data_IF_037919169468
#
_entry.id   IF_037919169468
#
_cell.length_a   1.000
_cell.length_b   1.000
_cell.length_c   1.000
_cell.angle_alpha   90.00
_cell.angle_beta   90.00
_cell.angle_gamma   90.00
#
_symmetry.space_group_name_H-M   'P 1'
#
loop_
_entity.id
_entity.type
_entity.pdbx_description
1 polymer ?
#
# COMPACT_ATOMS: atom_id res chain seq x y z
N UNK A 1 3.64 6.55 19.64
CA UNK A 1 2.64 6.36 18.23
C UNK A 1 1.11 6.92 18.78
N UNK A 2 0.51 6.49 19.75
CA UNK A 2 -0.47 6.47 20.55
C UNK A 2 -1.46 5.61 20.43
N UNK A 3 -1.29 4.61 19.29
CA UNK A 3 -1.73 3.38 18.66
C UNK A 3 -2.56 2.50 19.88
N UNK A 4 -3.22 2.27 19.45
CA UNK A 4 -4.29 1.31 20.56
C UNK A 4 -4.13 -0.12 19.44
N UNK A 5 -3.55 -0.36 20.66
CA UNK A 5 -3.58 -2.14 19.45
C UNK A 5 -4.55 -3.41 19.81
N UNK A 6 -5.14 -2.94 21.05
CA UNK A 6 -6.17 -3.96 21.76
C UNK A 6 -7.91 -3.63 21.22
N UNK A 7 -8.10 -1.85 20.64
CA UNK A 7 -9.25 -1.74 20.41
C UNK A 7 -9.59 -1.53 18.85
N UNK A 8 -8.59 -1.17 18.14
CA UNK A 8 -8.73 -0.62 16.94
C UNK A 8 -7.51 -1.95 15.56
N UNK A 9 -7.85 -1.71 14.48
CA UNK A 9 -7.16 -2.21 13.87
C UNK A 9 -6.27 -1.44 12.72
N UNK A 10 -4.96 -1.46 13.09
CA UNK A 10 -3.89 -0.42 12.57
C UNK A 10 -2.72 -1.17 11.25
N UNK A 11 -3.67 -0.71 10.30
CA UNK A 11 -2.88 -0.86 8.83
C UNK A 11 -1.77 0.22 8.61
N UNK A 12 -0.27 -0.09 8.14
CA UNK A 12 0.50 0.63 7.95
C UNK A 12 0.55 0.43 6.63
N UNK A 13 1.11 1.94 5.41
CA UNK A 13 1.38 1.81 4.42
C UNK A 13 2.48 2.23 4.37
N UNK A 14 3.32 1.35 3.65
CA UNK A 14 5.27 1.37 3.49
C UNK A 14 5.53 1.37 2.55
N UNK A 15 6.96 1.42 2.07
CA UNK A 15 7.65 1.47 0.95
C UNK A 15 8.59 2.74 0.18
N UNK A 16 8.72 2.29 -1.04
CA UNK A 16 9.75 3.48 -1.65
C UNK A 16 9.21 5.02 -1.55
N UNK A 17 9.79 6.03 -1.88
CA UNK A 17 9.54 7.30 -1.74
C UNK A 17 9.05 7.33 -3.17
N UNK A 18 7.66 8.53 -3.17
CA UNK A 18 6.94 8.81 -4.19
C UNK A 18 5.97 7.63 -5.14
N UNK A 19 5.79 6.66 -4.55
CA UNK A 19 5.14 5.03 -4.82
C UNK A 19 3.75 5.83 -4.96
N UNK A 20 3.21 6.62 -3.67
CA UNK A 20 1.78 7.03 -3.53
C UNK A 20 1.15 6.96 -2.59
N UNK A 21 1.96 6.72 -0.72
CA UNK A 21 1.42 6.29 0.06
C UNK A 21 0.03 7.42 0.37
N UNK A 22 0.65 8.59 0.66
CA UNK A 22 0.02 9.59 1.11
C UNK A 22 -1.17 9.89 0.29
N UNK A 23 -1.30 9.96 -0.76
CA UNK A 23 -1.94 9.92 -1.90
C UNK A 23 -3.51 9.29 -1.69
N UNK A 24 -2.72 7.94 -1.64
CA UNK A 24 -4.11 6.85 -1.59
C UNK A 24 -4.66 6.53 0.10
N UNK A 25 -3.62 7.08 0.72
CA UNK A 25 -4.62 7.54 2.29
C UNK A 25 -5.67 8.79 2.26
N UNK A 26 -4.74 9.75 1.61
CA UNK A 26 -6.26 10.88 1.24
C UNK A 26 -6.87 10.53 0.39
N UNK A 27 -7.11 9.65 -0.67
CA UNK A 27 -7.99 9.48 -1.61
C UNK A 27 -9.23 8.24 -0.87
N UNK A 28 -8.61 7.38 -0.13
CA UNK A 28 -9.64 6.51 1.25
C UNK A 28 -10.03 7.26 1.99
N UNK A 29 -9.71 7.99 2.75
CA UNK A 29 -10.21 9.28 3.61
C UNK A 29 -11.04 10.29 2.90
N UNK A 30 -11.10 10.59 1.48
CA UNK A 30 -12.44 11.17 0.30
C UNK A 30 -11.72 12.64 0.49
N UNK A 31 -10.17 12.93 1.17
CA UNK A 31 -9.64 14.39 1.36
C UNK A 31 -9.01 14.67 0.05
N UNK A 32 -9.02 15.94 -0.50
CA UNK A 32 -8.04 16.23 -1.29
C UNK A 32 -6.71 16.78 -0.72
N UNK A 33 -5.54 16.79 -1.58
CA UNK A 33 -3.71 16.67 -1.00
C UNK A 33 -3.85 18.50 -0.19
N UNK A 34 -4.67 19.57 -0.74
CA UNK A 34 -4.77 20.36 0.22
C UNK A 34 -5.91 20.97 1.18
N UNK A 35 -6.66 19.88 1.65
CA UNK A 35 -7.89 20.10 2.37
C UNK A 35 -6.59 20.05 4.13
N UNK A 36 -6.96 20.42 5.10
CA UNK A 36 -6.79 20.65 6.13
C UNK A 36 -6.86 19.56 6.56
N UNK A 37 -5.72 18.83 7.24
CA UNK A 37 -5.58 17.60 7.57
C UNK A 37 -5.48 15.98 6.60
N UNK A 38 -5.10 16.49 5.29
CA UNK A 38 -4.54 15.40 4.76
C UNK A 38 -3.39 15.16 4.59
N UNK A 39 -2.39 14.15 4.65
CA UNK A 39 -1.51 13.67 4.69
C UNK A 39 -0.37 14.72 3.59
N UNK A 40 0.47 14.91 4.28
CA UNK A 40 1.45 15.83 3.18
C UNK A 40 1.88 14.98 1.75
N UNK A 41 1.45 15.91 0.79
CA UNK A 41 2.16 15.50 -0.98
C UNK A 41 3.02 16.24 -0.92
N UNK A 42 4.67 15.65 -1.54
CA UNK A 42 5.94 16.32 -1.81
C UNK A 42 6.67 15.90 -3.05
N UNK A 43 7.15 16.69 -3.40
CA UNK A 43 8.18 16.31 -3.86
C UNK A 43 9.68 15.98 -3.58
N UNK A 44 9.45 16.05 -1.90
CA UNK A 44 10.62 15.80 -1.20
C UNK A 44 9.85 15.05 -0.25
N UNK A 45 10.38 14.00 0.41
CA UNK A 45 9.90 13.43 1.80
C UNK A 45 9.15 14.38 2.92
N UNK A 46 8.26 14.48 3.28
CA UNK A 46 7.32 15.43 4.06
C UNK A 46 7.33 14.71 5.36
N UNK A 47 6.93 13.52 5.30
CA UNK A 47 6.50 12.69 6.42
C UNK A 47 8.29 12.40 6.99
N UNK A 48 8.57 12.96 8.20
CA UNK A 48 9.75 12.36 8.80
C UNK A 48 9.89 11.16 9.89
N UNK A 49 8.06 10.85 10.24
CA UNK A 49 7.27 10.33 10.95
C UNK A 49 6.51 9.87 10.60
N UNK A 50 6.06 8.24 11.43
CA UNK A 50 4.76 7.61 11.18
C UNK A 50 4.10 8.24 11.14
N UNK A 51 2.31 8.86 10.77
CA UNK A 51 1.67 9.73 10.80
C UNK A 51 -0.18 8.72 10.69
N UNK A 52 -0.89 8.94 12.07
CA UNK A 52 -2.04 8.32 11.71
C UNK A 52 -3.34 8.93 11.39
N UNK A 53 -3.95 8.48 10.62
CA UNK A 53 -5.06 9.10 10.24
C UNK A 53 -6.07 7.94 10.11
N UNK A 54 -7.25 8.96 10.41
CA UNK A 54 -8.59 7.67 10.89
C UNK A 54 -9.87 7.09 9.62
N UNK A 55 -9.84 5.99 9.35
CA UNK A 55 -10.63 5.56 8.07
C UNK A 55 -11.80 6.13 8.17
N UNK A 56 -12.79 6.86 6.97
CA UNK A 56 -13.99 7.84 7.52
C UNK A 56 -14.89 6.71 7.02
N UNK A 57 -15.94 5.81 8.02
CA UNK A 57 -16.91 5.02 8.03
C UNK A 57 -16.27 3.50 9.00
N UNK A 58 -15.31 3.87 9.28
CA UNK A 58 -14.72 2.39 9.91
C UNK A 58 -13.91 3.07 11.23
N UNK A 59 -15.10 3.59 12.20
CA UNK A 59 -14.28 4.00 13.24
C UNK A 59 -12.86 3.44 13.78
N UNK A 60 -12.95 2.16 14.19
CA UNK A 60 -11.52 1.08 15.05
C UNK A 60 -11.03 0.86 13.47
N UNK A 61 -10.61 1.82 12.35
CA UNK A 61 -9.70 1.59 11.14
C UNK A 61 -8.75 2.89 11.70
N UNK A 62 -7.16 2.18 11.66
CA UNK A 62 -6.57 3.50 11.78
C UNK A 62 -5.76 3.03 10.62
N UNK A 63 -5.11 4.21 9.97
CA UNK A 63 -3.98 4.06 8.33
C UNK A 63 -3.01 4.96 8.80
N UNK A 64 -2.26 4.15 8.87
CA UNK A 64 -0.80 4.96 9.17
C UNK A 64 -0.08 5.09 7.77
N UNK A 65 0.45 6.61 7.79
CA UNK A 65 1.66 6.62 6.15
C UNK A 65 2.86 6.80 6.96
N UNK A 66 3.42 5.83 6.35
CA UNK A 66 4.94 5.54 6.79
C UNK A 66 6.14 6.79 6.24
N UNK A 67 7.13 7.34 6.33
CA UNK A 67 8.18 7.63 5.50
C UNK A 67 8.45 7.23 4.02
N UNK A 68 8.90 7.27 2.73
CA UNK A 68 9.50 6.74 2.08
C UNK A 68 11.23 6.01 2.88
N UNK A 69 10.65 4.15 2.09
CA UNK A 69 11.73 4.00 2.69
C UNK A 69 13.14 3.67 1.38
N UNK A 70 14.16 3.31 2.03
CA UNK A 70 15.56 3.33 1.56
C UNK A 70 16.24 5.04 0.86
N UNK A 71 15.45 6.04 1.66
CA UNK A 71 16.46 6.89 1.33
C UNK A 71 17.41 7.48 2.83
N UNK A 72 18.45 8.16 2.65
CA UNK A 72 19.59 8.52 3.42
C UNK A 72 19.15 8.65 4.71
N UNK A 73 17.81 9.50 4.73
CA UNK A 73 17.19 10.30 6.26
C UNK A 73 16.27 8.46 6.91
N UNK A 74 16.06 7.33 5.74
CA UNK A 74 15.44 6.15 6.22
C UNK A 74 15.71 5.13 5.12
N UNK A 75 16.81 4.08 5.91
CA UNK A 75 17.61 3.24 5.01
C UNK A 75 17.21 2.19 5.35
N UNK A 76 16.67 1.61 3.75
CA UNK A 76 16.74 0.12 4.05
C UNK A 76 16.55 -0.67 5.50
N UNK A 77 18.11 -0.86 5.46
CA UNK A 77 18.88 -1.60 6.43
C UNK A 77 17.74 -1.41 7.69
N UNK A 78 17.69 -0.51 7.99
CA UNK A 78 16.99 0.07 9.48
C UNK A 78 15.93 0.07 9.51
N UNK A 79 15.28 0.54 8.50
CA UNK A 79 13.55 0.37 8.39
C UNK A 79 12.71 0.23 9.27
N UNK A 80 12.76 -1.33 8.81
CA UNK A 80 11.44 -2.29 9.55
C UNK A 80 11.04 -1.50 10.90
N UNK A 81 12.56 -2.02 11.68
CA UNK A 81 12.64 -1.75 12.96
C UNK A 81 12.56 0.12 13.67
N UNK A 82 13.21 1.01 12.84
CA UNK A 82 13.03 1.97 12.96
C UNK A 82 11.46 2.59 13.23
N UNK A 83 10.71 2.09 11.91
CA UNK A 83 9.23 2.29 11.74
C UNK A 83 8.22 1.53 12.86
N UNK A 84 9.48 0.70 13.40
CA UNK A 84 8.29 -0.49 14.37
C UNK A 84 7.27 -1.27 13.32
N UNK A 85 7.60 -1.57 12.30
CA UNK A 85 6.16 -1.90 11.23
C UNK A 85 5.84 -3.39 12.23
N UNK A 86 6.65 -4.33 12.87
CA UNK A 86 6.50 -4.89 13.98
C UNK A 86 5.02 -4.53 14.58
N UNK A 87 4.67 -3.87 14.98
CA UNK A 87 4.02 -3.51 15.73
C UNK A 87 2.12 -2.98 15.11
N UNK A 88 2.13 -3.02 14.03
CA UNK A 88 1.23 -3.08 13.36
C UNK A 88 0.12 -4.93 12.59
N UNK A 89 -0.79 -4.49 12.57
CA UNK A 89 -1.53 -5.56 12.39
C UNK A 89 -1.53 -6.26 10.97
N UNK A 90 -1.40 -5.27 9.86
CA UNK A 90 -1.32 -5.60 8.44
C UNK A 90 0.00 -4.70 8.11
N UNK A 91 0.73 -5.28 6.95
CA UNK A 91 1.50 -4.03 6.65
C UNK A 91 0.96 -4.35 4.97
N UNK A 92 1.04 -2.70 4.67
CA UNK A 92 0.80 -2.41 3.07
C UNK A 92 1.23 -2.13 2.41
N UNK A 93 2.46 -3.12 1.90
CA UNK A 93 3.57 -2.60 1.09
C UNK A 93 3.30 -2.38 -0.07
N UNK A 94 3.49 -0.51 -0.47
CA UNK A 94 3.43 -0.22 -1.56
C UNK A 94 4.17 -0.18 -2.44
N UNK A 95 4.26 -0.36 -3.85
CA UNK A 95 4.77 -0.22 -5.27
C UNK A 95 4.71 0.27 -6.42
N UNK A 96 5.52 0.84 -6.87
CA UNK A 96 4.95 1.90 -8.19
C UNK A 96 5.48 1.25 -9.40
N UNK A 97 6.66 0.20 -9.33
CA UNK A 97 7.87 0.18 -10.43
C UNK A 97 8.56 -1.56 -9.97
N UNK A 98 9.59 -1.66 -10.08
CA UNK A 98 10.74 -2.74 -9.65
C UNK A 98 10.38 -2.74 -7.68
N UNK A 99 10.62 -4.15 -7.66
CA UNK A 99 10.73 -3.89 -6.06
C UNK A 99 12.05 -3.70 -5.65
N UNK A 100 11.90 -2.66 -5.05
CA UNK A 100 13.82 -2.25 -4.74
C UNK A 100 14.33 -3.00 -3.50
N UNK A 101 15.39 -3.02 -3.23
CA UNK A 101 15.96 -3.18 -1.94
C UNK A 101 15.27 -3.01 -0.54
N UNK A 102 14.80 -1.77 -0.54
CA UNK A 102 13.69 -1.49 0.73
C UNK A 102 12.85 -2.24 0.76
N UNK A 103 11.93 -3.13 -0.38
CA UNK A 103 10.98 -3.84 -0.24
C UNK A 103 11.23 -4.98 0.06
N UNK A 104 12.37 -5.35 -0.32
CA UNK A 104 13.16 -6.62 0.05
C UNK A 104 13.29 -6.56 1.69
N UNK A 105 14.22 -6.17 2.41
CA UNK A 105 14.45 -5.74 3.44
C UNK A 105 12.80 -5.67 4.43
N UNK A 106 12.00 -5.04 3.53
CA UNK A 106 10.70 -5.20 4.69
C UNK A 106 10.03 -6.20 5.13
N UNK A 107 10.02 -6.92 3.42
CA UNK A 107 9.61 -7.96 3.41
C UNK A 107 10.17 -9.13 4.48
N UNK A 108 11.23 -9.53 3.89
CA UNK A 108 12.14 -10.66 5.08
C UNK A 108 12.04 -10.10 6.57
N UNK A 109 11.97 -9.13 7.00
CA UNK A 109 11.33 -8.57 8.20
C UNK A 109 10.51 -8.88 8.67
N UNK A 110 9.24 -8.83 8.09
CA UNK A 110 7.79 -8.96 8.13
C UNK A 110 7.69 -10.17 8.42
N UNK A 111 8.40 -11.27 7.05
CA UNK A 111 8.27 -12.92 7.28
C UNK A 111 8.68 -13.59 8.58
N UNK A 112 9.88 -12.68 8.93
CA UNK A 112 10.83 -13.31 10.35
C UNK A 112 9.58 -13.14 11.63
N UNK A 113 8.56 -11.74 11.47
CA UNK A 113 8.36 -11.37 12.69
C UNK A 113 6.38 -12.04 12.79
N UNK A 114 6.32 -13.00 11.67
CA UNK A 114 4.87 -13.38 11.22
C UNK A 114 4.05 -12.22 10.88
N UNK A 115 4.12 -11.26 10.40
CA UNK A 115 3.58 -9.72 9.88
C UNK A 115 3.00 -10.27 8.85
N UNK A 116 1.63 -9.93 8.61
CA UNK A 116 0.98 -10.05 7.26
C UNK A 116 0.75 -8.57 6.72
N UNK A 117 1.46 -9.19 5.23
CA UNK A 117 1.49 -8.50 4.36
C UNK A 117 0.67 -8.30 3.39
N UNK A 118 0.11 -7.16 2.73
CA UNK A 118 -0.88 -7.37 1.34
C UNK A 118 0.19 -6.22 0.48
N UNK A 119 0.59 -6.65 -0.78
CA UNK A 119 1.03 -5.73 -1.39
C UNK A 119 0.05 -4.88 -2.36
N UNK A 120 0.26 -3.54 -2.37
CA UNK A 120 -0.11 -2.38 -3.28
C UNK A 120 0.62 -1.96 -4.68
N UNK A 121 0.10 -2.56 -5.64
CA UNK A 121 0.62 -1.84 -7.23
C UNK A 121 -0.14 -0.73 -7.59
N UNK A 122 0.84 0.12 -7.25
CA UNK A 122 0.15 1.70 -7.01
C UNK A 122 0.17 2.20 -8.44
N UNK A 123 -0.67 3.51 -9.15
CA UNK A 123 -0.80 4.27 -10.87
C UNK A 123 -0.91 3.03 -11.07
N UNK A 124 -2.24 2.29 -10.80
CA UNK A 124 -2.73 1.20 -11.75
C UNK A 124 -3.25 1.74 -13.32
N UNK A 125 -3.61 3.45 -12.78
CA UNK A 125 -4.37 3.95 -14.12
C UNK A 125 -3.39 4.47 -15.45
N UNK A 126 -1.61 4.83 -14.81
CA UNK A 126 -0.61 4.27 -15.99
C UNK A 126 -0.14 3.43 -16.44
N UNK A 127 -0.42 2.43 -15.45
CA UNK A 127 -0.04 0.68 -15.85
C UNK A 127 -1.19 0.62 -17.22
N UNK A 128 -2.61 0.33 -16.94
CA UNK A 128 -3.22 0.67 -17.97
C UNK A 128 -3.02 1.35 -19.18
N UNK A 129 -2.88 2.86 -19.27
CA UNK A 129 -2.32 3.65 -20.05
C UNK A 129 -1.36 2.70 -21.00
N UNK A 130 -0.15 2.53 -20.37
CA UNK A 130 1.13 1.76 -21.03
C UNK A 130 0.61 0.35 -21.91
N UNK A 131 -0.16 0.05 -21.22
CA UNK A 131 -0.82 -1.21 -21.79
C UNK A 131 -1.56 -1.21 -22.92
N UNK A 132 -2.43 -0.24 -22.79
CA UNK A 132 -3.18 -0.25 -24.10
C UNK A 132 -2.43 0.24 -25.70
N UNK A 133 -1.62 1.67 -24.52
CA UNK A 133 -0.54 2.19 -25.82
C UNK A 133 0.28 1.23 -26.52
N UNK A 134 0.93 0.28 -25.72
CA UNK A 134 1.99 -0.86 -26.36
C UNK A 134 0.87 -1.65 -27.34
N UNK A 135 0.26 -2.25 -26.50
CA UNK A 135 -0.40 -3.55 -27.35
C UNK A 135 -1.33 -3.50 -28.03
N UNK A 136 -1.84 -2.19 -28.92
CA UNK A 136 -2.45 -1.60 -29.76
C UNK A 136 -3.83 -2.37 -29.40
N UNK A 137 -3.96 -2.59 -28.34
CA UNK A 137 -5.79 -3.40 -27.51
C UNK A 137 -6.52 -1.96 -27.29
N UNK A 138 -7.48 -1.93 -28.14
CA UNK A 138 -8.72 -0.73 -28.18
C UNK A 138 -9.78 -1.22 -26.92
N UNK A 139 -9.70 -2.33 -26.29
CA UNK A 139 -10.85 -2.26 -25.92
C UNK A 139 -10.03 -2.84 -24.19
N UNK A 140 -10.19 -1.52 -23.26
CA UNK A 140 -9.97 -2.27 -22.09
C UNK A 140 -9.67 -2.48 -21.31
N UNK A 141 -11.02 -4.04 -21.43
CA UNK A 141 -11.26 -4.98 -20.31
C UNK A 141 -9.71 -6.14 -21.10
N UNK A 142 -9.93 -5.67 -22.11
CA UNK A 142 -8.58 -7.28 -22.97
C UNK A 142 -7.08 -6.53 -22.02
N UNK A 143 -7.23 -5.13 -22.11
CA UNK A 143 -5.76 -4.15 -21.70
C UNK A 143 -5.82 -4.62 -20.18
N UNK A 144 -6.66 -4.76 -18.68
CA UNK A 144 -6.82 -4.93 -17.75
C UNK A 144 -6.73 -6.48 -17.80
N UNK A 145 -7.35 -6.90 -18.27
CA UNK A 145 -6.77 -8.86 -18.05
C UNK A 145 -5.28 -9.08 -18.31
N UNK A 146 -4.73 -8.28 -19.13
CA UNK A 146 -3.21 -8.30 -19.94
C UNK A 146 -2.13 -7.73 -18.74
N UNK A 147 -2.43 -6.62 -18.55
CA UNK A 147 -2.07 -5.67 -17.32
C UNK A 147 -1.70 -6.70 -16.10
N UNK A 148 -3.56 -7.46 -15.37
CA UNK A 148 -3.03 -8.08 -14.15
C UNK A 148 -2.26 -8.95 -14.47
N UNK A 149 -2.05 -10.12 -15.78
CA UNK A 149 -1.31 -10.98 -15.87
C UNK A 149 0.11 -10.69 -15.74
N UNK A 150 0.31 -9.70 -16.37
CA UNK A 150 2.26 -9.44 -16.23
C UNK A 150 2.02 -8.48 -15.07
N UNK A 151 1.48 -8.04 -14.16
CA UNK A 151 1.90 -7.42 -12.66
C UNK A 151 1.78 -8.89 -12.11
N UNK A 152 0.88 -10.00 -12.49
CA UNK A 152 1.23 -11.14 -11.51
C UNK A 152 2.45 -11.82 -11.83
N UNK A 153 3.15 -12.06 -12.96
CA UNK A 153 4.56 -12.30 -13.63
C UNK A 153 6.06 -11.80 -13.04
N UNK A 154 5.23 -10.40 -13.13
CA UNK A 154 6.47 -9.54 -12.48
C UNK A 154 6.66 -9.77 -11.09
N UNK A 155 5.58 -9.25 -10.21
CA UNK A 155 5.45 -9.81 -8.93
C UNK A 155 6.18 -11.55 -8.51
N UNK A 156 5.53 -12.27 -9.10
CA UNK A 156 6.38 -13.94 -8.89
C UNK A 156 7.59 -13.77 -9.17
N UNK A 157 8.52 -13.17 -10.33
CA UNK A 157 9.75 -13.15 -10.61
C UNK A 157 10.72 -11.84 -9.57
N UNK A 158 9.94 -11.39 -8.79
CA UNK A 158 10.68 -10.22 -8.26
C UNK A 158 10.35 -10.64 -7.06
N UNK A 159 9.57 -11.11 -6.33
CA UNK A 159 9.32 -11.57 -5.17
C UNK A 159 9.38 -13.39 -4.59
N UNK A 160 10.42 -13.65 -5.24
CA UNK A 160 11.20 -14.81 -5.50
C UNK A 160 10.76 -15.67 -3.83
N UNK A 161 11.90 -15.03 -3.10
CA UNK A 161 11.75 -15.69 -1.57
C UNK A 161 10.52 -15.89 -0.85
N UNK A 162 9.27 -15.33 -1.44
CA UNK A 162 8.32 -14.96 -0.10
C UNK A 162 6.63 -15.96 -0.70
N UNK A 163 6.94 -17.01 0.14
CA UNK A 163 5.90 -18.09 -0.11
C UNK A 163 4.46 -18.07 0.51
N UNK A 164 4.89 -17.11 1.67
CA UNK A 164 3.48 -16.66 2.60
C UNK A 164 2.10 -16.69 1.62
N UNK A 165 1.37 -16.63 1.91
CA UNK A 165 -0.12 -16.04 1.77
C UNK A 165 0.18 -14.41 1.77
N UNK A 166 -0.39 -14.00 0.37
CA UNK A 166 -0.39 -12.98 0.48
C UNK A 166 -1.43 -12.43 -0.66
N UNK A 167 -2.15 -11.23 -0.40
CA UNK A 167 -2.62 -10.25 -1.46
C UNK A 167 -2.28 -9.13 -2.39
N UNK A 168 -2.35 -9.64 -3.50
CA UNK A 168 -1.35 -8.42 -4.45
C UNK A 168 -3.04 -7.38 -4.64
N UNK A 169 -2.93 -6.42 -4.91
CA UNK A 169 -3.78 -5.43 -5.44
C UNK A 169 -3.11 -4.55 -6.10
N UNK A 170 -3.96 -4.34 -7.57
CA UNK A 170 -3.65 -2.84 -8.46
C UNK A 170 -4.70 -1.57 -7.69
N UNK A 171 -3.95 -0.63 -7.81
CA UNK A 171 -4.89 0.37 -7.31
C UNK A 171 -4.69 1.55 -7.96
N UNK A 172 -5.19 2.48 -8.11
CA UNK A 172 -5.24 4.06 -8.33
C UNK A 172 -5.67 4.64 -7.11
N UNK A 173 -5.17 5.95 -6.84
CA UNK A 173 -5.90 6.73 -5.82
C UNK A 173 -6.78 7.58 -6.59
N UNK A 174 -6.16 8.04 -7.75
CA UNK A 174 -6.86 9.22 -8.56
C UNK A 174 -8.30 8.52 -9.09
N UNK A 175 -8.25 7.26 -9.33
CA UNK A 175 -9.49 6.63 -9.50
C UNK A 175 -10.47 5.89 -8.78
N UNK A 176 -9.69 5.93 -7.80
CA UNK A 176 -10.31 4.94 -6.48
C UNK A 176 -11.76 5.09 -6.22
N UNK A 177 -12.42 6.26 -6.81
CA UNK A 177 -14.06 5.86 -6.06
C UNK A 177 -14.56 5.44 -7.77
N UNK A 178 -13.98 5.33 -8.80
CA UNK A 178 -14.33 4.45 -9.83
C UNK A 178 -14.44 3.12 -9.90
N UNK A 179 -13.25 2.60 -9.07
CA UNK A 179 -12.98 1.21 -8.57
C UNK A 179 -12.91 0.27 -9.85
N UNK A 180 -12.02 0.96 -10.50
CA UNK A 180 -11.85 0.59 -12.01
C UNK A 180 -10.74 -1.07 -11.64
N UNK A 181 -10.28 -0.93 -10.52
CA UNK A 181 -9.00 -2.20 -10.76
C UNK A 181 -9.80 -2.78 -9.29
N UNK A 182 -8.27 -3.23 -8.44
CA UNK A 182 -8.92 -3.69 -7.44
C UNK A 182 -9.12 -3.70 -6.03
N UNK A 183 -9.90 -1.64 -5.86
CA UNK A 183 -9.94 -1.58 -5.23
C UNK A 183 -11.21 -2.04 -4.40
N UNK A 184 -12.46 -2.68 -4.78
CA UNK A 184 -13.57 -3.21 -4.81
C UNK A 184 -12.81 -4.50 -3.62
N UNK A 185 -11.96 -5.25 -3.77
CA UNK A 185 -11.39 -6.38 -3.42
C UNK A 185 -10.40 -5.81 -2.17
N UNK A 186 -9.63 -4.70 -2.71
CA UNK A 186 -8.90 -4.12 -1.17
C UNK A 186 -9.71 -3.13 -0.03
N UNK A 187 -10.37 -2.94 -0.39
CA UNK A 187 -11.53 -2.65 0.75
C UNK A 187 -12.06 -3.49 1.55
N UNK A 188 -12.98 -4.46 0.43
CA UNK A 188 -13.35 -6.04 1.72
C UNK A 188 -12.01 -6.46 2.08
N UNK A 189 -11.31 -6.45 2.02
CA UNK A 189 -9.80 -7.00 2.52
C UNK A 189 -9.85 -6.16 3.71
N UNK A 190 -9.64 -5.17 4.22
CA UNK A 190 -9.77 -4.19 5.14
C UNK A 190 -10.81 -4.27 6.44
N UNK A 191 -12.49 -4.31 5.69
CA UNK A 191 -12.86 -4.98 6.18
C UNK A 191 -13.32 -5.90 6.98
N UNK A 192 -12.95 -7.34 6.71
CA UNK A 192 -12.79 -8.13 6.71
C UNK A 192 -12.24 -8.42 8.14
N UNK A 193 -10.35 -7.95 7.93
CA UNK A 193 -9.08 -7.90 8.71
C UNK A 193 -9.97 -7.09 9.76
N UNK A 194 -10.80 -6.45 9.84
CA UNK A 194 -11.14 -5.26 11.27
C UNK A 194 -12.17 -5.97 11.57
N UNK A 195 -12.82 -6.57 11.13
CA UNK A 195 -14.05 -7.29 11.49
C UNK A 195 -13.61 -8.63 12.68
N UNK A 196 -12.64 -9.10 12.05
CA UNK A 196 -12.07 -10.48 13.30
C UNK A 196 -11.28 -10.26 14.45
N UNK A 197 -11.33 -9.14 14.51
CA UNK A 197 -11.09 -8.57 15.62
C UNK A 197 -12.36 -8.43 16.55
N UNK A 198 -13.48 -8.14 16.37
CA UNK A 198 -14.72 -8.01 17.15
C UNK A 198 -15.34 -9.51 17.79
N UNK A 199 -14.31 -10.64 17.51
CA UNK A 199 -14.96 -11.61 18.47
C UNK A 199 -13.80 -12.15 19.29
N UNK A 200 -12.81 -11.91 19.48
CA UNK A 200 -11.77 -12.17 20.58
C UNK A 200 -12.09 -11.25 21.58
#
# INVERSE_FOLDING_TARGET
>A
MGMDAVRDYNFIFCGPTKVGKSTLINAIRGVKPNDAGAAGVGISEVTQDVRCYQYLGLPRVKLYDAPGAGTRSHPAATYFMDKKLYAFDCIFLMYDGSFLESCQQILEHAHAWAKPVAFLRSKADRLLDDVMYNSAVDDEQVAKHQLHAQVQNAFQQQVVAYHGPHHLFLVSARQLRLANFDEVAFFEYIRQAAASRQFT
#
